data_IF_649010545298
#
_entry.id   IF_649010545298
#
_cell.length_a   1.000
_cell.length_b   1.000
_cell.length_c   1.000
_cell.angle_alpha   90.00
_cell.angle_beta   90.00
_cell.angle_gamma   90.00
#
_symmetry.space_group_name_H-M   'P 1'
#
loop_
_entity.id
_entity.type
_entity.pdbx_description
1 polymer ?
#
# COMPACT_ATOMS: atom_id res chain seq x y z
N UNK A 1 7.45 -28.19 28.00
CA UNK A 1 8.88 -27.98 28.85
C UNK A 1 8.97 -26.42 28.66
N UNK A 2 8.25 -25.68 29.80
CA UNK A 2 8.45 -23.52 29.83
C UNK A 2 9.91 -23.69 30.65
N UNK A 3 10.86 -22.87 29.30
CA UNK A 3 11.84 -22.12 29.84
C UNK A 3 11.39 -20.89 30.76
N UNK A 4 11.32 -21.48 32.04
CA UNK A 4 11.72 -20.64 33.15
C UNK A 4 12.90 -19.41 33.29
N UNK A 5 12.21 -18.07 32.17
CA UNK A 5 13.13 -16.82 32.93
C UNK A 5 12.84 -16.55 34.12
N UNK A 6 13.44 -16.41 35.34
CA UNK A 6 13.00 -15.97 36.79
C UNK A 6 12.96 -14.48 36.85
N UNK A 7 11.36 -14.10 36.66
CA UNK A 7 11.34 -12.90 37.51
C UNK A 7 12.34 -11.77 37.16
N UNK A 8 11.73 -10.90 36.53
CA UNK A 8 12.09 -9.28 36.75
C UNK A 8 11.65 -8.54 35.16
N UNK A 9 10.70 -8.38 35.38
CA UNK A 9 10.56 -6.98 34.26
C UNK A 9 11.43 -6.89 33.35
N UNK A 10 11.99 -7.42 32.58
CA UNK A 10 13.15 -7.40 31.27
C UNK A 10 12.88 -6.33 30.55
N UNK A 11 13.12 -5.08 30.72
CA UNK A 11 13.86 -3.90 30.23
C UNK A 11 14.88 -4.36 29.67
N UNK A 12 14.90 -5.44 28.12
CA UNK A 12 16.36 -5.16 27.49
C UNK A 12 16.63 -3.91 26.80
N UNK A 13 17.35 -3.32 27.84
CA UNK A 13 18.33 -2.28 26.84
C UNK A 13 19.69 -2.76 25.86
N UNK A 14 19.49 -2.11 24.95
CA UNK A 14 20.61 -2.64 23.75
C UNK A 14 20.93 -4.14 23.58
N UNK A 15 20.55 -3.96 22.46
CA UNK A 15 20.94 -5.30 21.18
C UNK A 15 20.55 -6.50 21.54
N UNK A 16 19.32 -6.60 22.06
CA UNK A 16 18.83 -8.37 22.30
C UNK A 16 18.46 -9.10 20.76
N UNK A 17 18.85 -9.92 21.29
CA UNK A 17 19.02 -11.39 20.45
C UNK A 17 18.37 -12.03 21.09
N UNK A 18 16.21 -11.84 21.19
CA UNK A 18 15.35 -12.77 21.66
C UNK A 18 15.51 -13.64 20.45
N UNK A 19 16.09 -15.11 20.78
CA UNK A 19 15.94 -15.67 20.07
C UNK A 19 14.86 -17.34 20.23
N UNK A 20 14.31 -16.91 21.23
CA UNK A 20 13.27 -18.14 21.67
C UNK A 20 12.59 -17.60 23.16
N UNK A 21 11.34 -17.44 22.63
CA UNK A 21 10.08 -17.08 23.76
C UNK A 21 8.72 -16.95 22.97
N UNK A 22 7.70 -16.93 23.35
CA UNK A 22 6.50 -16.98 22.93
C UNK A 22 6.04 -15.33 22.86
N UNK A 23 6.69 -14.48 23.33
CA UNK A 23 6.28 -13.35 23.12
C UNK A 23 7.55 -12.00 23.68
N UNK A 24 7.99 -11.26 22.99
CA UNK A 24 9.32 -10.26 23.08
C UNK A 24 8.74 -9.08 23.53
N UNK A 25 9.20 -8.27 24.41
CA UNK A 25 9.08 -7.03 24.07
C UNK A 25 10.16 -5.98 24.27
N UNK A 26 10.57 -5.40 23.41
CA UNK A 26 12.24 -4.65 23.55
C UNK A 26 12.37 -3.05 23.23
N UNK A 27 13.38 -2.02 23.16
CA UNK A 27 13.32 -0.83 22.81
C UNK A 27 14.38 -0.82 21.67
N UNK A 28 15.05 -1.96 21.39
CA UNK A 28 15.97 -2.26 20.37
C UNK A 28 15.70 -3.57 20.04
N UNK A 29 15.43 -4.12 18.83
CA UNK A 29 15.77 -5.17 18.28
C UNK A 29 16.26 -5.51 17.01
N UNK A 30 17.95 -6.26 17.47
CA UNK A 30 18.67 -6.28 16.22
C UNK A 30 17.99 -7.43 15.25
N UNK A 31 18.04 -8.84 15.95
CA UNK A 31 16.90 -9.65 15.74
C UNK A 31 15.91 -10.18 16.89
N UNK A 32 14.83 -10.62 16.17
CA UNK A 32 13.57 -10.79 17.12
C UNK A 32 13.09 -12.12 16.08
N UNK A 33 12.81 -13.48 17.10
CA UNK A 33 12.50 -14.29 16.25
C UNK A 33 11.68 -15.06 17.56
N UNK A 34 10.17 -14.44 17.28
CA UNK A 34 9.02 -14.88 18.63
C UNK A 34 8.31 -15.10 17.85
N UNK A 35 6.93 -15.89 18.60
CA UNK A 35 5.47 -15.74 18.18
C UNK A 35 5.22 -14.35 18.24
N UNK A 36 5.07 -13.58 18.75
CA UNK A 36 4.93 -12.31 19.40
C UNK A 36 5.62 -11.32 19.44
N UNK A 37 5.91 -9.89 18.96
CA UNK A 37 7.04 -8.95 19.32
C UNK A 37 6.60 -8.09 19.36
N UNK A 38 6.71 -7.36 20.33
CA UNK A 38 6.42 -5.52 20.33
C UNK A 38 7.77 -4.59 20.52
N UNK A 39 8.18 -4.11 19.66
CA UNK A 39 9.08 -3.22 19.85
C UNK A 39 9.38 -1.98 19.05
N UNK A 40 9.75 -0.56 19.66
CA UNK A 40 10.27 0.54 19.24
C UNK A 40 11.02 0.73 17.93
N UNK A 41 11.92 0.00 17.93
CA UNK A 41 13.01 -0.11 16.75
C UNK A 41 13.40 -1.59 16.49
N UNK A 42 12.73 -2.50 15.57
CA UNK A 42 13.16 -3.49 14.63
C UNK A 42 14.08 -3.50 13.73
N UNK A 43 15.41 -4.12 14.11
CA UNK A 43 15.63 -4.41 12.66
C UNK A 43 15.27 -5.46 11.71
N UNK A 44 15.76 -6.31 11.98
CA UNK A 44 14.94 -7.93 11.54
C UNK A 44 13.87 -8.66 12.74
N UNK A 45 12.73 -8.63 12.51
CA UNK A 45 12.17 -8.98 13.11
C UNK A 45 11.11 -9.99 11.95
N UNK A 46 11.06 -11.22 12.70
CA UNK A 46 10.40 -12.77 12.14
C UNK A 46 9.64 -13.06 13.24
N UNK A 47 8.19 -12.92 12.99
CA UNK A 47 7.78 -13.31 14.40
C UNK A 47 5.78 -13.80 13.42
N UNK A 48 5.08 -14.55 13.98
CA UNK A 48 3.53 -14.21 13.66
C UNK A 48 2.92 -13.05 13.88
N UNK A 49 3.24 -12.35 14.86
CA UNK A 49 2.61 -10.93 15.35
C UNK A 49 3.69 -9.86 15.55
N UNK A 50 3.86 -9.00 14.31
CA UNK A 50 4.55 -7.76 15.02
C UNK A 50 3.94 -6.08 15.51
N UNK A 51 3.96 -5.95 16.38
CA UNK A 51 4.27 -4.41 16.46
C UNK A 51 5.67 -4.03 16.38
N UNK A 52 5.30 -2.82 15.55
CA UNK A 52 6.49 -2.15 15.78
C UNK A 52 6.55 -0.28 15.26
N UNK A 53 7.11 0.59 16.58
CA UNK A 53 7.33 1.65 15.66
C UNK A 53 8.04 2.32 14.54
N UNK A 54 9.02 1.58 14.34
CA UNK A 54 10.10 1.54 13.46
C UNK A 54 10.94 0.55 12.86
N UNK A 55 10.44 0.00 12.12
CA UNK A 55 10.97 -1.51 11.43
C UNK A 55 11.26 -1.88 10.04
N UNK A 56 12.62 -1.76 9.95
CA UNK A 56 13.32 -1.93 8.87
C UNK A 56 13.16 -3.04 8.06
N UNK A 57 12.89 -4.90 8.73
CA UNK A 57 12.67 -5.66 7.53
C UNK A 57 11.82 -6.35 8.42
N UNK A 58 10.07 -6.45 8.28
CA UNK A 58 9.68 -6.81 9.03
C UNK A 58 8.88 -8.06 8.02
N UNK A 59 9.23 -9.22 8.58
CA UNK A 59 8.72 -10.35 8.09
C UNK A 59 7.65 -11.87 8.67
N UNK A 60 6.15 -11.41 8.77
CA UNK A 60 5.18 -11.49 9.24
C UNK A 60 4.27 -11.99 9.09
N UNK A 61 3.11 -12.67 9.59
CA UNK A 61 1.63 -13.02 9.20
C UNK A 61 0.81 -11.32 9.15
N UNK A 62 1.32 -11.11 10.39
CA UNK A 62 0.70 -9.71 10.89
C UNK A 62 1.32 -8.32 11.17
N UNK A 63 1.44 -7.68 10.34
CA UNK A 63 2.38 -6.15 11.43
C UNK A 63 1.43 -5.40 11.06
N UNK A 64 1.67 -4.75 12.34
CA UNK A 64 1.77 -3.01 12.71
C UNK A 64 2.65 -2.06 12.98
N UNK A 65 3.16 -1.41 12.17
CA UNK A 65 4.10 -0.32 11.90
C UNK A 65 4.07 0.72 11.60
N UNK A 66 4.51 1.85 12.31
CA UNK A 66 4.17 3.57 12.06
C UNK A 66 5.50 3.69 11.23
N UNK A 67 6.57 3.16 11.16
CA UNK A 67 7.34 3.34 9.84
C UNK A 67 8.14 2.18 9.46
N UNK A 68 7.78 1.49 8.37
CA UNK A 68 7.80 0.47 7.50
C UNK A 68 9.16 0.73 6.56
N UNK A 69 10.19 0.45 6.80
CA UNK A 69 11.11 -0.07 5.17
C UNK A 69 11.14 -1.36 4.34
N UNK A 70 11.22 -2.21 4.67
CA UNK A 70 10.54 -3.31 3.86
C UNK A 70 9.51 -4.13 4.95
N UNK A 71 8.47 -4.30 4.60
CA UNK A 71 7.24 -5.00 5.04
C UNK A 71 6.77 -5.64 4.09
N UNK A 72 7.07 -7.79 4.62
CA UNK A 72 6.57 -8.33 3.83
C UNK A 72 5.99 -9.62 4.51
N UNK A 73 4.78 -9.22 4.78
CA UNK A 73 3.67 -9.46 5.42
C UNK A 73 2.05 -10.16 4.66
N UNK A 74 1.50 -11.42 5.58
CA UNK A 74 -0.03 -11.32 5.08
C UNK A 74 -0.98 -9.81 4.82
N UNK A 75 -0.85 -9.39 6.33
CA UNK A 75 -1.58 -8.52 6.41
C UNK A 75 -0.56 -7.61 7.00
N UNK A 76 -0.59 -5.96 6.50
CA UNK A 76 0.24 -4.65 7.12
C UNK A 76 -0.62 -3.57 7.07
N UNK A 77 -0.69 -3.39 7.86
CA UNK A 77 -0.86 -1.94 8.60
C UNK A 77 0.00 -0.82 8.64
N UNK A 78 0.33 -0.12 8.06
CA UNK A 78 1.32 1.26 8.31
C UNK A 78 1.02 2.71 7.83
N UNK A 79 1.43 3.65 8.69
CA UNK A 79 1.52 4.65 9.03
C UNK A 79 2.16 5.31 7.91
N UNK A 80 3.58 4.68 7.63
CA UNK A 80 4.50 5.37 6.51
C UNK A 80 5.07 3.88 5.89
N UNK A 81 4.93 2.96 4.92
CA UNK A 81 5.28 1.94 4.15
C UNK A 81 6.15 2.61 3.27
N UNK A 82 7.99 2.29 3.14
CA UNK A 82 8.90 2.50 1.56
C UNK A 82 8.66 1.48 0.48
N UNK A 83 8.63 0.05 1.40
CA UNK A 83 8.67 -1.11 0.16
C UNK A 83 7.72 -1.85 1.05
N UNK A 84 6.30 -2.19 0.56
CA UNK A 84 5.32 -3.37 1.21
C UNK A 84 4.67 -4.05 0.20
N UNK A 85 5.13 -5.24 0.34
CA UNK A 85 4.89 -6.35 -0.18
C UNK A 85 3.81 -7.62 0.53
N UNK A 86 2.89 -7.48 0.14
CA UNK A 86 1.58 -8.14 1.10
C UNK A 86 0.46 -8.73 0.58
N UNK A 87 0.11 -9.51 0.74
CA UNK A 87 -1.68 -10.01 0.37
C UNK A 87 -2.87 -8.83 0.73
N UNK A 88 -2.44 -7.87 1.57
CA UNK A 88 -3.38 -7.32 2.30
C UNK A 88 -2.41 -5.98 2.49
N UNK A 89 -2.57 -4.37 2.46
CA UNK A 89 -2.04 -3.49 2.74
C UNK A 89 -2.99 -2.37 2.78
N UNK A 90 -2.91 -1.83 4.83
CA UNK A 90 -3.70 -0.40 4.59
C UNK A 90 -2.16 0.78 4.81
N UNK A 91 -2.49 1.25 4.23
CA UNK A 91 -1.14 2.30 4.25
C UNK A 91 -1.57 3.83 4.22
N UNK A 92 -1.28 4.84 5.32
CA UNK A 92 -1.33 6.50 5.39
C UNK A 92 -0.36 6.86 4.28
N UNK A 93 0.69 6.29 3.95
CA UNK A 93 1.68 7.01 3.00
C UNK A 93 2.74 5.79 2.43
N UNK A 94 2.52 5.16 1.57
CA UNK A 94 2.91 3.92 0.66
C UNK A 94 3.60 4.95 -0.60
N UNK A 95 5.17 4.27 -0.39
CA UNK A 95 6.03 4.52 -1.90
C UNK A 95 5.96 3.51 -3.12
N UNK A 96 6.33 2.54 -2.30
CA UNK A 96 6.00 1.09 -3.21
C UNK A 96 5.09 0.29 -2.57
N UNK A 97 4.10 -0.23 -3.14
CA UNK A 97 3.20 -0.78 -2.30
C UNK A 97 2.80 -1.87 -3.65
N UNK A 98 3.08 -2.95 -3.76
CA UNK A 98 2.79 -4.48 -4.42
C UNK A 98 1.86 -5.22 -3.85
N UNK A 99 0.85 -5.30 -3.97
CA UNK A 99 -0.10 -6.43 -3.22
C UNK A 99 -1.22 -7.23 -3.97
N UNK A 100 -2.23 -7.64 -3.24
CA UNK A 100 -3.37 -8.04 -3.91
C UNK A 100 -4.08 -7.02 -3.86
N UNK A 101 -4.00 -6.33 -2.71
CA UNK A 101 -5.59 -5.67 -2.22
C UNK A 101 -4.48 -4.32 -1.63
N UNK A 102 -4.77 -3.08 -1.92
CA UNK A 102 -3.98 -1.78 -1.42
C UNK A 102 -4.90 -1.11 -1.00
N UNK A 103 -5.24 -0.59 0.33
CA UNK A 103 -5.67 0.77 1.01
C UNK A 103 -5.11 1.32 1.19
N UNK A 104 -4.70 2.93 0.42
CA UNK A 104 -3.68 3.99 0.92
C UNK A 104 -4.70 5.84 0.58
N UNK A 105 -3.96 6.37 1.72
CA UNK A 105 -4.25 7.71 1.51
C UNK A 105 -3.37 8.44 0.28
N UNK A 106 -1.76 7.76 0.63
CA UNK A 106 -1.28 8.67 -0.41
C UNK A 106 0.13 7.79 -0.82
N UNK A 107 -0.27 7.10 -2.10
CA UNK A 107 0.00 6.03 -2.71
C UNK A 107 1.22 6.59 -3.55
N UNK A 108 2.88 6.63 -4.08
CA UNK A 108 3.34 6.81 -5.35
C UNK A 108 3.67 6.06 -6.09
N UNK A 109 3.93 4.68 -6.05
CA UNK A 109 3.97 3.47 -7.07
C UNK A 109 2.84 2.59 -6.26
N UNK A 110 1.95 2.24 -6.64
CA UNK A 110 1.21 1.16 -6.54
C UNK A 110 1.08 0.13 -7.50
N UNK A 111 1.51 -1.13 -7.56
CA UNK A 111 1.16 -2.28 -8.43
C UNK A 111 -0.01 -3.68 -7.64
N UNK A 112 -1.25 -3.83 -7.86
CA UNK A 112 -1.40 -4.12 -7.24
C UNK A 112 -2.86 -5.13 -8.25
N UNK A 113 -3.94 -6.00 -7.84
CA UNK A 113 -5.00 -6.44 -8.02
C UNK A 113 -5.76 -4.96 -8.27
N UNK A 114 -6.04 -5.09 -6.75
CA UNK A 114 -6.89 -3.52 -6.27
C UNK A 114 -6.48 -3.04 -5.69
N UNK A 115 -7.06 -1.33 -5.98
CA UNK A 115 -5.97 -0.56 -5.69
C UNK A 115 -7.74 0.42 -4.99
N UNK A 116 -7.65 0.91 -3.68
CA UNK A 116 -8.54 2.04 -2.99
C UNK A 116 -7.42 2.90 -2.86
N UNK A 117 -7.00 4.41 -3.59
CA UNK A 117 -6.18 4.77 -2.92
C UNK A 117 -6.79 6.43 -3.49
N UNK A 118 -6.85 7.22 -2.21
CA UNK A 118 -7.23 9.08 -2.01
C UNK A 118 -6.43 9.91 -3.23
N UNK A 119 -4.93 9.64 -3.03
CA UNK A 119 -3.73 10.11 -3.90
C UNK A 119 -3.02 9.61 -4.31
N UNK A 120 -3.27 8.87 -5.74
CA UNK A 120 -2.30 8.06 -6.25
C UNK A 120 -1.16 8.99 -7.11
N UNK A 121 0.13 8.52 -7.45
CA UNK A 121 0.75 9.50 -8.43
C UNK A 121 1.35 8.14 -9.22
N UNK A 122 1.48 6.91 -9.71
CA UNK A 122 1.56 5.89 -10.60
C UNK A 122 0.72 4.62 -9.92
N UNK A 123 -0.20 4.40 -9.82
CA UNK A 123 -1.19 3.18 -9.80
C UNK A 123 -1.32 2.48 -11.19
N UNK A 124 -0.58 1.15 -11.24
CA UNK A 124 -0.67 0.20 -11.90
C UNK A 124 -1.46 -1.12 -11.46
N UNK A 125 -2.62 -1.42 -12.19
CA UNK A 125 -3.68 -2.37 -11.37
C UNK A 125 -4.52 -2.90 -12.48
N UNK A 126 -5.28 -4.28 -11.92
CA UNK A 126 -6.53 -4.15 -12.61
C UNK A 126 -7.38 -3.43 -12.65
N UNK A 127 -8.30 -3.34 -11.29
CA UNK A 127 -8.71 -2.35 -10.28
C UNK A 127 -8.54 -0.98 -9.78
N UNK A 128 -8.48 -0.11 -10.48
CA UNK A 128 -8.45 1.37 -9.67
C UNK A 128 -9.47 1.51 -9.01
N UNK A 129 -9.36 2.41 -7.84
CA UNK A 129 -10.62 3.64 -7.00
C UNK A 129 -9.90 4.48 -6.90
N UNK A 130 -9.77 5.49 -7.37
CA UNK A 130 -8.83 6.96 -6.73
C UNK A 130 -9.51 8.10 -6.89
N UNK A 131 -9.42 9.02 -5.64
CA UNK A 131 -10.21 10.24 -5.82
C UNK A 131 -9.12 10.75 -6.06
N UNK A 132 -7.98 11.00 -6.75
CA UNK A 132 -6.60 11.99 -7.39
C UNK A 132 -5.99 11.11 -7.64
N UNK A 133 -5.64 10.48 -9.11
CA UNK A 133 -4.59 9.76 -10.22
C UNK A 133 -3.98 10.75 -11.17
N UNK A 134 -2.44 10.35 -10.60
CA UNK A 134 -1.85 11.53 -11.93
C UNK A 134 -1.70 10.79 -12.78
N UNK A 135 -0.92 9.29 -12.92
CA UNK A 135 -0.95 8.34 -13.72
C UNK A 135 -1.37 7.11 -13.55
N UNK A 136 -2.58 6.93 -14.26
CA UNK A 136 -3.57 5.75 -13.48
C UNK A 136 -3.22 4.31 -14.87
N UNK A 137 -2.84 3.50 -14.89
CA UNK A 137 -2.79 2.24 -15.99
C UNK A 137 -3.47 0.95 -15.48
N UNK A 138 -4.64 0.77 -15.87
CA UNK A 138 -5.14 -0.14 -15.45
C UNK A 138 -6.37 -1.01 -16.45
N UNK A 139 -6.84 -2.22 -15.89
CA UNK A 139 -7.77 -2.61 -16.99
C UNK A 139 -9.27 -1.64 -17.03
N UNK A 140 -9.65 -1.54 -15.28
CA UNK A 140 -10.41 -0.86 -14.90
C UNK A 140 -10.21 0.24 -13.92
N UNK A 141 -11.03 1.43 -14.49
CA UNK A 141 -10.30 2.58 -13.50
C UNK A 141 -11.89 3.15 -13.16
N UNK A 142 -11.83 4.07 -11.81
CA UNK A 142 -12.82 4.59 -10.95
C UNK A 142 -12.06 5.90 -10.39
N UNK A 143 -12.09 7.20 -11.31
CA UNK A 143 -11.39 7.79 -10.83
C UNK A 143 -12.33 9.69 -11.08
N UNK A 144 -11.95 9.84 -9.22
CA UNK A 144 -12.56 11.48 -9.58
C UNK A 144 -11.74 12.22 -10.27
N UNK A 145 -10.73 12.58 -10.25
CA UNK A 145 -9.61 13.76 -10.84
C UNK A 145 -8.18 12.74 -11.27
N UNK A 146 -8.27 12.66 -12.89
CA UNK A 146 -7.50 11.90 -13.43
C UNK A 146 -6.54 12.73 -14.39
N UNK A 147 -5.19 12.87 -14.47
CA UNK A 147 -4.41 13.91 -15.36
C UNK A 147 -3.67 12.56 -16.54
N UNK A 148 -3.39 11.22 -16.18
CA UNK A 148 -3.30 10.89 -17.38
C UNK A 148 -3.83 9.52 -17.06
N UNK A 149 -4.99 8.63 -17.75
CA UNK A 149 -5.19 7.39 -17.68
C UNK A 149 -5.42 6.59 -19.00
N UNK A 150 -5.01 5.57 -19.00
CA UNK A 150 -4.61 4.51 -19.82
C UNK A 150 -5.62 3.64 -18.92
N UNK A 151 -6.39 3.03 -19.82
CA UNK A 151 -7.13 2.00 -19.32
C UNK A 151 -8.17 1.03 -20.41
N UNK A 152 -8.33 0.08 -20.25
CA UNK A 152 -9.76 -0.70 -21.15
C UNK A 152 -10.96 0.08 -20.89
N UNK A 153 -11.65 0.29 -19.49
CA UNK A 153 -12.59 0.84 -19.03
C UNK A 153 -12.26 2.13 -18.26
N UNK A 154 -12.94 3.60 -18.14
CA UNK A 154 -12.45 3.99 -17.34
C UNK A 154 -13.96 5.00 -16.66
N UNK A 155 -14.11 4.88 -16.03
CA UNK A 155 -15.57 6.27 -15.54
C UNK A 155 -14.09 7.24 -14.42
N UNK A 156 -14.48 8.47 -15.24
CA UNK A 156 -13.96 9.76 -14.74
C UNK A 156 -15.16 10.68 -14.24
N UNK A 157 -14.88 11.70 -12.96
CA UNK A 157 -15.82 13.08 -13.02
C UNK A 157 -14.94 13.57 -13.98
N UNK A 158 -14.04 14.33 -13.57
CA UNK A 158 -12.51 15.11 -14.00
C UNK A 158 -11.35 13.73 -15.10
N UNK A 159 -11.52 14.14 -16.04
CA UNK A 159 -9.90 13.92 -16.84
C UNK A 159 -9.26 14.79 -17.81
N UNK A 160 -8.03 14.29 -17.49
CA UNK A 160 -6.89 15.23 -18.90
C UNK A 160 -6.27 14.23 -19.43
N UNK A 161 -6.09 13.95 -20.95
CA UNK A 161 -5.49 12.72 -21.27
C UNK A 161 -5.68 11.58 -21.10
N UNK A 162 -6.90 10.99 -21.19
CA UNK A 162 -7.41 9.98 -21.19
C UNK A 162 -7.74 9.17 -22.60
N UNK A 163 -6.77 7.77 -22.28
CA UNK A 163 -6.96 7.19 -23.51
C UNK A 163 -7.53 5.55 -22.81
N UNK A 164 -8.82 5.29 -24.02
CA UNK A 164 -9.44 4.02 -23.31
C UNK A 164 -10.24 3.48 -24.29
N UNK A 165 -10.27 2.44 -24.20
CA UNK A 165 -11.18 1.40 -25.38
C UNK A 165 -12.68 2.07 -24.51
N UNK A 166 -13.04 2.02 -23.46
CA UNK A 166 -14.59 2.95 -23.38
C UNK A 166 -13.99 3.79 -22.27
N UNK A 167 -14.70 4.79 -22.31
CA UNK A 167 -15.24 5.73 -21.60
C UNK A 167 -16.32 6.80 -21.25
N UNK A 168 -16.30 7.07 -19.63
CA UNK A 168 -17.47 7.53 -18.94
C UNK A 168 -17.02 8.74 -18.19
N UNK A 169 -16.56 9.69 -18.99
CA UNK A 169 -16.29 11.16 -18.39
C UNK A 169 -17.04 12.36 -18.34
N UNK A 170 -17.54 12.83 -17.15
CA UNK A 170 -18.30 14.10 -16.81
C UNK A 170 -17.86 15.13 -17.58
N UNK A 171 -16.25 15.29 -17.36
CA UNK A 171 -15.47 16.77 -18.01
C UNK A 171 -14.25 16.18 -18.52
N UNK A 172 -13.94 16.06 -19.24
CA UNK A 172 -13.01 15.47 -20.31
C UNK A 172 -11.81 16.32 -21.01
N UNK A 173 -10.60 16.96 -21.29
CA UNK A 173 -9.75 17.30 -22.16
C UNK A 173 -8.79 16.32 -22.73
N UNK A 174 -8.47 16.40 -24.46
CA UNK A 174 -7.76 15.47 -24.57
C UNK A 174 -8.47 13.70 -23.97
N UNK A 175 -9.53 13.40 -24.61
CA UNK A 175 -10.08 12.47 -24.85
C UNK A 175 -10.35 11.37 -26.13
N UNK A 176 -9.32 10.18 -26.61
CA UNK A 176 -9.08 9.22 -27.18
C UNK A 176 -9.40 7.89 -26.77
N UNK A 177 -11.23 7.51 -27.29
CA UNK A 177 -11.44 6.59 -27.01
C UNK A 177 -11.74 5.74 -28.14
N UNK A 178 -11.76 4.44 -28.68
CA UNK A 178 -12.69 3.70 -29.71
C UNK A 178 -14.28 3.65 -29.24
N UNK A 179 -14.83 3.78 -28.42
CA UNK A 179 -16.47 4.12 -27.71
C UNK A 179 -16.20 4.75 -26.88
N UNK A 180 -17.19 6.45 -26.97
CA UNK A 180 -17.39 7.22 -26.09
C UNK A 180 -18.42 7.81 -25.95
N UNK A 181 -19.29 8.05 -24.60
CA UNK A 181 -20.67 8.20 -24.49
C UNK A 181 -19.58 9.82 -22.97
N UNK A 182 -19.66 10.64 -24.17
CA UNK A 182 -19.22 12.47 -22.95
C UNK A 182 -20.32 12.72 -23.37
N UNK A 183 -20.61 13.52 -22.04
CA UNK A 183 -21.65 14.48 -22.02
C UNK A 183 -21.18 15.80 -22.84
N UNK A 184 -22.31 16.95 -23.48
CA UNK A 184 -21.86 17.45 -24.49
C UNK A 184 -20.61 18.86 -24.33
N UNK A 185 -20.59 18.83 -23.28
CA UNK A 185 -19.54 19.85 -22.86
C UNK A 185 -17.78 20.01 -23.10
N UNK A 186 -17.13 19.30 -23.70
CA UNK A 186 -16.18 19.19 -24.04
C UNK A 186 -15.46 19.41 -25.36
N UNK A 187 -14.50 20.61 -25.55
CA UNK A 187 -13.52 20.66 -27.16
C UNK A 187 -12.91 19.41 -27.06
N UNK A 188 -13.29 19.02 -28.39
CA UNK A 188 -12.15 18.14 -28.84
C UNK A 188 -12.38 16.55 -28.36
N UNK A 189 -13.57 15.72 -29.03
CA UNK A 189 -13.43 14.19 -28.72
C UNK A 189 -12.76 13.99 -30.37
N UNK A 190 -11.88 12.95 -30.66
CA UNK A 190 -11.47 12.32 -31.63
C UNK A 190 -11.67 10.74 -31.32
N UNK A 191 -12.54 10.39 -32.02
CA UNK A 191 -13.33 8.91 -32.32
C UNK A 191 -12.24 8.26 -33.46
N UNK A 192 -11.33 6.97 -33.43
CA UNK A 192 -11.16 6.82 -34.25
C UNK A 192 -11.46 5.31 -34.34
#
# INVERSE_FOLDING_TARGET
MDATCSRGRHVLTMDATCSRGRHATCSRGRHVLTMDATCSRGRHVLTMDATCSRGRHVLTMDATCSRGRHVLTMDATCSRGRHVLTMDATCSRGRHVLTMDATCSRGRHVLTMDATCSRGRHVLTMDATCSRGRHVLTMDATCSRGRHVLTMDATCSRGRHVLTRDALCSRGRHVLTMDATCSPWTPLNLQL
#
